data_IF_253176348180
#
_entry.id   IF_253176348180
#
_cell.length_a   1.000
_cell.length_b   1.000
_cell.length_c   1.000
_cell.angle_alpha   90.00
_cell.angle_beta   90.00
_cell.angle_gamma   90.00
#
_symmetry.space_group_name_H-M   'P 1'
#
loop_
_entity.id
_entity.type
_entity.pdbx_description
1 polymer ?
#
# COMPACT_ATOMS: atom_id res chain seq x y z
N UNK A 1 7.34 8.33 -79.76
CA UNK A 1 6.50 8.11 -79.57
C UNK A 1 7.58 6.21 -78.77
N UNK A 2 7.24 6.67 -77.40
CA UNK A 2 6.74 6.53 -76.35
C UNK A 2 7.32 4.81 -75.93
N UNK A 3 7.92 5.06 -74.54
CA UNK A 3 7.59 3.67 -73.60
C UNK A 3 9.36 3.07 -73.61
N UNK A 4 9.79 2.92 -72.46
CA UNK A 4 9.73 2.62 -71.19
C UNK A 4 10.05 3.07 -69.60
N UNK A 5 9.82 3.92 -68.84
CA UNK A 5 9.79 4.54 -68.10
C UNK A 5 9.09 3.58 -66.61
N UNK A 6 9.47 3.62 -65.61
CA UNK A 6 9.63 2.62 -64.20
C UNK A 6 9.21 0.99 -64.72
N UNK A 7 10.72 0.78 -63.64
CA UNK A 7 11.02 -0.07 -63.45
C UNK A 7 12.17 -0.13 -62.26
N UNK A 8 11.60 -0.68 -61.05
CA UNK A 8 12.19 -1.00 -59.57
C UNK A 8 12.46 0.40 -58.71
N UNK A 9 11.18 0.92 -58.19
CA UNK A 9 11.16 1.31 -57.30
C UNK A 9 9.56 1.23 -56.34
N UNK A 10 9.76 0.17 -55.86
CA UNK A 10 7.80 -0.41 -55.64
C UNK A 10 7.81 -1.74 -54.63
N UNK A 11 9.43 -1.77 -53.68
CA UNK A 11 9.18 -2.53 -52.90
C UNK A 11 10.03 -2.08 -51.08
N UNK A 12 9.29 -0.95 -50.63
CA UNK A 12 9.32 -0.72 -48.91
C UNK A 12 8.02 -0.10 -48.72
N UNK A 13 6.98 -0.86 -49.16
CA UNK A 13 5.34 -0.54 -48.40
C UNK A 13 5.92 -1.16 -46.97
N UNK A 14 6.06 -0.46 -45.53
CA UNK A 14 6.52 -0.67 -44.49
C UNK A 14 5.05 -1.44 -43.81
N UNK A 15 5.31 -2.41 -43.27
CA UNK A 15 3.85 -2.79 -42.72
C UNK A 15 3.40 -2.18 -41.72
N UNK A 16 3.45 -0.92 -41.10
CA UNK A 16 3.00 -0.72 -39.95
C UNK A 16 2.04 -1.09 -39.26
N UNK A 17 1.73 -2.11 -38.41
CA UNK A 17 0.97 -3.03 -37.80
C UNK A 17 0.70 -2.00 -36.77
N UNK A 18 -0.61 -1.60 -36.74
CA UNK A 18 -1.10 -0.97 -35.53
C UNK A 18 -1.02 -1.58 -34.60
N UNK A 19 0.16 -1.54 -33.39
CA UNK A 19 -0.24 -1.78 -32.37
C UNK A 19 -1.09 -1.64 -31.29
N UNK A 20 -2.14 -1.98 -30.89
CA UNK A 20 -3.36 -2.27 -30.34
C UNK A 20 -2.92 -2.48 -28.85
N UNK A 21 -2.53 -1.57 -27.94
CA UNK A 21 -2.78 -1.04 -26.42
C UNK A 21 -3.75 -1.87 -26.01
N UNK A 22 -4.48 -3.39 -25.95
CA UNK A 22 -5.31 -4.23 -24.89
C UNK A 22 -4.79 -4.08 -23.54
N UNK A 23 -5.72 -3.06 -23.50
CA UNK A 23 -5.89 -3.04 -21.40
C UNK A 23 -7.44 -2.90 -21.58
N UNK A 24 -8.42 -4.08 -21.49
CA UNK A 24 -9.22 -3.95 -20.75
C UNK A 24 -9.92 -4.85 -19.43
N UNK A 25 -8.23 -4.24 -18.31
CA UNK A 25 -8.66 -5.03 -17.24
C UNK A 25 -9.99 -4.38 -16.62
N UNK A 26 -11.17 -5.18 -16.41
CA UNK A 26 -12.35 -4.48 -15.37
C UNK A 26 -11.64 -3.84 -14.27
N UNK A 27 -12.18 -2.17 -14.93
CA UNK A 27 -11.78 -1.26 -13.54
C UNK A 27 -11.88 -2.08 -12.01
N UNK A 28 -13.35 -3.28 -11.64
CA UNK A 28 -13.09 -3.46 -10.16
C UNK A 28 -11.92 -4.56 -10.31
N UNK A 29 -11.69 -5.52 -11.27
CA UNK A 29 -10.64 -6.14 -10.91
C UNK A 29 -9.29 -5.89 -11.07
N UNK A 30 -8.81 -5.00 -11.28
CA UNK A 30 -7.75 -3.88 -10.92
C UNK A 30 -7.66 -3.12 -9.36
N UNK A 31 -8.53 -2.63 -9.15
CA UNK A 31 -9.29 -2.03 -7.67
C UNK A 31 -8.74 -3.09 -7.03
N UNK A 32 -9.57 -4.20 -7.35
CA UNK A 32 -9.28 -5.64 -6.20
C UNK A 32 -7.84 -5.82 -6.22
N UNK A 33 -7.05 -6.63 -7.20
CA UNK A 33 -5.64 -6.72 -7.40
C UNK A 33 -4.45 -5.28 -6.45
N UNK A 34 -4.86 -4.25 -6.53
CA UNK A 34 -4.09 -3.35 -5.46
C UNK A 34 -4.74 -3.18 -4.37
N UNK A 35 -5.56 -3.61 -4.12
CA UNK A 35 -5.96 -3.88 -2.38
C UNK A 35 -5.38 -4.63 -1.89
N UNK A 36 -5.39 -6.30 -2.89
CA UNK A 36 -4.49 -7.10 -2.54
C UNK A 36 -3.16 -6.95 -2.08
N UNK A 37 -2.46 -5.82 -3.06
CA UNK A 37 -0.60 -5.61 -2.89
C UNK A 37 -0.74 -4.75 -1.91
N UNK A 38 -1.34 -3.91 -1.75
CA UNK A 38 -1.59 -3.02 0.12
C UNK A 38 -1.65 -3.82 1.29
N UNK A 39 -2.56 -4.85 1.11
CA UNK A 39 -2.49 -5.60 2.23
C UNK A 39 -0.99 -6.53 2.81
N UNK A 40 -0.47 -7.20 1.32
CA UNK A 40 0.34 -7.87 1.54
C UNK A 40 2.33 -6.94 1.32
N UNK A 41 2.34 -5.96 0.69
CA UNK A 41 3.33 -5.30 0.62
C UNK A 41 3.87 -5.10 2.38
N UNK A 42 3.30 -4.49 3.28
CA UNK A 42 4.32 -4.11 4.55
C UNK A 42 4.48 -5.60 5.29
N UNK A 43 4.35 -6.64 4.64
CA UNK A 43 4.78 -7.77 5.13
C UNK A 43 5.73 -8.36 4.33
N UNK A 44 5.53 -7.88 3.31
CA UNK A 44 6.93 -8.72 2.20
C UNK A 44 8.21 -7.49 1.88
N UNK A 45 8.27 -6.02 2.57
CA UNK A 45 9.33 -5.09 2.08
C UNK A 45 10.06 -4.77 3.30
N UNK A 46 11.16 -4.33 3.65
CA UNK A 46 11.56 -3.78 4.65
C UNK A 46 11.72 -2.51 4.03
N UNK A 47 10.83 -1.77 4.90
CA UNK A 47 10.86 -0.40 4.84
C UNK A 47 11.24 0.63 6.11
N UNK A 48 11.55 1.80 6.03
CA UNK A 48 12.23 2.69 6.86
C UNK A 48 11.21 3.93 6.56
N UNK A 49 10.29 4.88 7.23
CA UNK A 49 9.69 6.21 7.21
C UNK A 49 9.55 6.54 8.49
N UNK A 50 8.63 8.15 7.96
CA UNK A 50 8.08 9.25 9.21
C UNK A 50 6.98 9.15 8.71
N UNK A 51 6.18 9.08 9.74
CA UNK A 51 4.56 9.31 9.44
C UNK A 51 4.28 10.12 10.65
N UNK A 52 2.58 10.59 10.80
CA UNK A 52 1.78 11.10 11.14
C UNK A 52 0.65 10.68 11.88
N UNK A 53 0.41 10.41 13.11
CA UNK A 53 -0.59 9.67 13.16
C UNK A 53 -1.74 10.75 13.86
N UNK A 54 -3.04 10.81 13.49
CA UNK A 54 -3.80 12.36 13.84
C UNK A 54 -4.98 11.29 14.28
N UNK A 55 -5.81 11.64 14.74
CA UNK A 55 -6.97 11.10 15.94
C UNK A 55 -7.55 12.01 16.58
N UNK A 56 -8.89 12.40 16.31
CA UNK A 56 -9.02 13.66 16.90
C UNK A 56 -8.32 14.64 17.65
N UNK A 57 -8.31 15.11 18.30
CA UNK A 57 -7.50 16.35 18.78
C UNK A 57 -5.72 15.80 19.10
N UNK A 58 -5.71 14.79 19.06
CA UNK A 58 -4.62 14.05 18.89
C UNK A 58 -3.51 14.34 18.08
N UNK A 59 -2.24 14.36 17.28
CA UNK A 59 -1.77 14.45 16.31
C UNK A 59 -0.21 13.88 17.32
N UNK A 60 0.23 12.94 16.61
CA UNK A 60 2.03 12.31 16.99
C UNK A 60 2.76 12.01 15.81
N UNK A 61 4.23 12.71 15.73
CA UNK A 61 5.19 12.08 14.36
C UNK A 61 5.78 10.99 15.39
N UNK A 62 5.82 9.45 14.54
CA UNK A 62 6.55 8.65 14.51
C UNK A 62 7.64 8.17 13.57
N UNK A 63 8.45 7.46 14.00
CA UNK A 63 9.32 6.79 12.46
C UNK A 63 9.48 5.02 12.85
N UNK A 64 9.15 4.45 12.07
CA UNK A 64 8.94 2.93 11.54
C UNK A 64 10.38 2.65 10.66
N UNK A 65 10.23 1.49 11.92
CA UNK A 65 12.08 0.31 10.54
C UNK A 65 11.05 -0.69 10.70
N UNK A 66 10.86 -1.10 9.91
CA UNK A 66 10.50 -2.35 9.19
C UNK A 66 11.57 -3.53 8.47
N UNK A 67 11.89 -4.45 9.31
CA UNK A 67 12.36 -5.81 8.45
C UNK A 67 12.15 -6.92 8.52
N UNK A 68 12.12 -7.83 7.20
CA UNK A 68 12.15 -9.19 7.29
C UNK A 68 13.15 -9.88 6.94
N UNK A 69 13.48 -11.04 8.02
CA UNK A 69 14.60 -12.01 7.63
C UNK A 69 14.38 -13.24 8.12
N UNK A 70 15.02 -14.16 8.41
CA UNK A 70 15.35 -15.39 8.58
C UNK A 70 14.76 -16.01 9.76
N UNK A 71 14.72 -15.28 10.53
CA UNK A 71 14.15 -14.97 12.18
C UNK A 71 12.73 -15.11 12.13
N UNK A 72 12.53 -13.82 10.98
CA UNK A 72 10.77 -13.35 11.05
C UNK A 72 10.80 -12.15 10.75
N UNK A 73 9.85 -11.66 11.47
CA UNK A 73 8.81 -9.98 11.23
C UNK A 73 9.83 -8.66 12.30
N UNK A 74 10.43 -8.01 11.88
CA UNK A 74 10.95 -7.41 13.26
C UNK A 74 10.70 -5.26 12.74
N UNK A 75 9.86 -4.81 13.51
CA UNK A 75 9.92 -3.65 13.54
C UNK A 75 9.52 -2.73 14.86
N UNK A 76 10.37 -1.58 14.44
CA UNK A 76 10.89 -0.54 15.62
C UNK A 76 9.99 0.98 15.24
N UNK A 77 8.83 1.11 16.29
CA UNK A 77 8.45 2.65 16.39
C UNK A 77 8.94 3.22 17.36
N UNK A 78 9.19 4.48 17.13
CA UNK A 78 9.55 5.84 18.37
C UNK A 78 8.59 6.88 17.86
N UNK A 79 8.42 6.83 18.95
CA UNK A 79 7.42 8.45 18.78
C UNK A 79 8.82 9.95 18.98
N UNK A 80 8.59 10.05 18.47
CA UNK A 80 9.40 11.19 17.55
C UNK A 80 9.14 12.82 18.74
N UNK A 81 7.80 13.37 18.65
CA UNK A 81 7.10 14.54 19.80
C UNK A 81 5.99 13.64 21.12
N UNK A 82 5.94 14.91 21.76
CA UNK A 82 4.73 14.53 23.05
C UNK A 82 5.77 13.63 24.14
N UNK A 83 4.82 12.38 24.51
CA UNK A 83 5.65 11.39 25.34
C UNK A 83 6.34 10.60 24.68
N UNK A 84 7.65 10.48 24.97
CA UNK A 84 8.55 9.47 24.25
C UNK A 84 7.67 7.78 24.77
N UNK A 85 8.26 6.75 23.75
CA UNK A 85 7.98 5.70 23.79
C UNK A 85 8.52 5.45 22.71
N UNK A 86 9.23 3.58 22.90
CA UNK A 86 9.21 3.09 21.62
C UNK A 86 8.65 1.63 21.68
N UNK A 87 8.29 1.32 20.49
CA UNK A 87 7.44 -0.35 20.69
C UNK A 87 8.11 -0.60 19.90
N UNK A 88 8.85 -1.75 19.83
CA UNK A 88 9.32 -3.02 19.51
C UNK A 88 8.76 -4.16 19.37
N UNK A 89 8.66 -4.44 18.22
CA UNK A 89 7.73 -5.79 17.67
C UNK A 89 8.50 -6.92 16.98
N UNK A 90 8.91 -8.21 17.72
CA UNK A 90 9.31 -9.41 17.16
C UNK A 90 8.54 -10.11 16.95
N UNK A 91 8.34 -10.59 15.89
CA UNK A 91 7.06 -11.72 15.27
C UNK A 91 5.73 -11.46 16.53
N UNK A 92 5.23 -12.20 17.19
CA UNK A 92 4.14 -11.59 17.89
C UNK A 92 4.39 -11.38 19.11
N UNK A 93 5.43 -10.76 19.99
CA UNK A 93 5.88 -10.48 21.12
C UNK A 93 6.17 -9.01 20.66
N UNK A 94 5.36 -8.01 21.20
CA UNK A 94 5.38 -6.66 21.34
C UNK A 94 5.93 -6.28 22.63
N UNK A 95 6.70 -5.30 22.97
CA UNK A 95 7.72 -3.81 24.12
C UNK A 95 7.50 -2.99 24.29
N UNK A 96 6.49 -2.55 24.78
CA UNK A 96 6.83 -0.63 24.82
C UNK A 96 7.36 -0.66 26.01
N UNK A 97 8.43 0.47 25.47
CA UNK A 97 9.76 1.01 26.48
C UNK A 97 8.75 2.88 27.03
N UNK A 98 8.46 2.82 28.17
CA UNK A 98 8.15 4.06 28.61
C UNK A 98 9.13 4.62 29.50
N UNK A 99 9.80 5.58 28.87
CA UNK A 99 11.14 6.10 29.45
C UNK A 99 10.82 6.88 30.51
N UNK A 100 9.98 7.52 30.20
CA UNK A 100 9.49 8.58 31.59
C UNK A 100 9.72 7.49 32.81
N UNK A 101 8.61 6.48 32.44
CA UNK A 101 8.46 5.60 34.12
C UNK A 101 8.97 4.69 34.32
N UNK A 102 10.13 4.42 33.34
CA UNK A 102 11.07 3.85 33.32
C UNK A 102 10.47 2.11 33.20
N UNK A 103 9.62 2.34 32.44
CA UNK A 103 8.55 0.86 32.39
C UNK A 103 8.42 0.37 31.48
N UNK A 104 8.59 -1.15 31.18
CA UNK A 104 8.58 -2.01 30.16
C UNK A 104 7.48 -2.79 30.46
N UNK A 105 6.25 -2.95 28.90
CA UNK A 105 4.93 -3.52 28.81
C UNK A 105 5.03 -3.99 27.74
N UNK A 106 4.78 -5.40 28.31
CA UNK A 106 4.92 -6.53 27.34
C UNK A 106 3.70 -7.21 26.90
N UNK A 107 3.17 -7.27 25.78
CA UNK A 107 2.21 -7.94 25.36
C UNK A 107 2.37 -9.47 24.41
N UNK A 108 1.83 -10.45 25.00
CA UNK A 108 2.25 -11.62 23.90
C UNK A 108 0.92 -11.94 22.55
N UNK A 109 0.28 -11.04 23.05
CA UNK A 109 -1.07 -11.18 22.29
C UNK A 109 -1.80 -9.96 21.20
N UNK A 110 -0.76 -9.26 21.07
CA UNK A 110 -1.30 -8.21 20.20
C UNK A 110 -1.21 -8.98 18.79
N UNK A 111 -2.80 -8.63 18.51
CA UNK A 111 -3.51 -9.46 17.29
C UNK A 111 -2.30 -8.68 16.00
N UNK A 112 -1.69 -9.91 15.28
CA UNK A 112 -1.35 -9.89 14.20
C UNK A 112 -1.28 -8.18 13.28
N UNK A 113 -1.41 -7.21 13.70
CA UNK A 113 -1.66 -6.13 12.83
C UNK A 113 -0.66 -5.17 12.32
N UNK A 114 0.06 -5.89 11.43
CA UNK A 114 1.09 -5.01 10.82
C UNK A 114 1.09 -3.52 10.33
N UNK A 115 1.92 -2.49 9.98
CA UNK A 115 1.80 -0.90 10.25
C UNK A 115 1.66 -1.25 8.65
N UNK A 116 1.07 -0.43 7.81
CA UNK A 116 -0.48 -0.30 8.45
C UNK A 116 -2.01 -0.75 8.19
N UNK A 117 -2.21 -1.15 9.82
CA UNK A 117 -2.98 -2.06 9.72
C UNK A 117 -4.60 -1.45 9.89
N UNK A 118 -4.59 -1.67 8.52
CA UNK A 118 -5.80 -1.24 7.50
C UNK A 118 -6.77 -1.39 7.08
N UNK A 119 -6.43 -2.71 6.56
CA UNK A 119 -7.44 -3.61 5.94
C UNK A 119 -7.99 -5.40 6.59
N UNK A 120 -8.68 -5.77 6.54
CA UNK A 120 -8.84 -6.62 7.42
C UNK A 120 -7.95 -7.98 6.51
N UNK A 121 -8.05 -8.94 7.31
CA UNK A 121 -7.61 -10.38 6.30
C UNK A 121 -8.26 -11.39 7.06
N UNK A 122 -8.88 -11.69 5.99
CA UNK A 122 -8.76 -12.02 4.30
C UNK A 122 -9.34 -10.45 3.72
N UNK A 123 -9.26 -10.05 2.89
CA UNK A 123 -9.69 -9.09 1.77
C UNK A 123 -10.99 -10.16 1.38
N UNK A 124 -11.25 -11.03 1.56
CA UNK A 124 -12.69 -11.20 0.47
C UNK A 124 -13.71 -11.21 0.98
N UNK A 125 -13.92 -10.89 2.18
CA UNK A 125 -14.66 -10.38 3.37
C UNK A 125 -15.69 -8.79 3.09
N UNK A 126 -14.32 -8.03 2.59
CA UNK A 126 -14.56 -6.95 2.42
C UNK A 126 -15.66 -6.30 1.62
N UNK A 127 -15.72 -7.04 -0.12
CA UNK A 127 -16.85 -6.51 -0.43
C UNK A 127 -17.98 -7.20 -0.25
N UNK A 128 -17.90 -8.09 0.76
CA UNK A 128 -19.81 -7.80 1.60
C UNK A 128 -20.59 -6.88 2.22
N UNK A 129 -19.16 -5.88 2.79
CA UNK A 129 -19.21 -5.01 3.94
C UNK A 129 -18.72 -3.69 3.18
N UNK A 130 -18.30 -3.52 1.90
CA UNK A 130 -17.88 -1.99 1.70
C UNK A 130 -18.07 -2.05 0.12
N UNK A 131 -17.83 -1.08 -0.81
CA UNK A 131 -18.26 -0.43 -2.04
C UNK A 131 -16.71 -0.41 -2.45
N UNK A 132 -16.02 -0.51 -2.99
CA UNK A 132 -14.96 -0.46 -3.38
C UNK A 132 -14.04 -0.01 -4.65
N UNK A 133 -13.56 1.60 -5.17
CA UNK A 133 -13.60 2.21 -6.04
C UNK A 133 -12.39 3.09 -5.87
N UNK A 134 -11.90 3.29 -7.48
CA UNK A 134 -10.73 4.37 -7.55
C UNK A 134 -11.46 5.38 -7.51
N UNK A 135 -10.59 5.85 -6.65
CA UNK A 135 -10.61 7.50 -6.69
C UNK A 135 -9.69 8.53 -7.62
N UNK A 136 -9.31 9.63 -7.45
CA UNK A 136 -8.58 10.45 -8.38
C UNK A 136 -6.83 9.60 -7.14
N UNK A 137 -6.16 10.15 -8.36
CA UNK A 137 -4.45 10.14 -8.13
C UNK A 137 -3.92 11.22 -7.38
N UNK A 138 -3.29 11.29 -6.81
CA UNK A 138 -2.39 11.96 -5.63
C UNK A 138 -1.09 12.18 -5.54
N UNK A 139 -0.54 13.02 -5.31
CA UNK A 139 0.72 13.02 -5.06
C UNK A 139 1.08 13.22 -3.47
N UNK A 140 1.64 11.47 -2.54
CA UNK A 140 2.05 11.73 -0.89
C UNK A 140 3.32 11.27 -0.86
N UNK A 141 4.02 12.34 0.00
CA UNK A 141 5.79 12.16 0.38
C UNK A 141 6.12 12.10 -1.22
N UNK A 142 5.82 12.92 -2.56
CA UNK A 142 6.50 12.80 -3.44
C UNK A 142 6.69 11.45 -4.48
N UNK A 143 5.53 10.54 -4.06
CA UNK A 143 5.25 10.00 -4.61
C UNK A 143 3.98 9.92 -5.30
N UNK A 144 3.57 9.29 -6.60
CA UNK A 144 2.33 9.25 -7.32
C UNK A 144 1.76 8.00 -6.89
N UNK A 145 0.18 8.44 -5.86
CA UNK A 145 -0.37 7.30 -5.29
C UNK A 145 -2.03 7.04 -5.87
N UNK A 146 -1.96 6.06 -5.88
CA UNK A 146 -3.81 5.90 -6.39
C UNK A 146 -4.24 6.30 -5.21
N UNK A 147 -5.47 6.82 -5.18
CA UNK A 147 -6.38 6.48 -3.80
C UNK A 147 -7.55 5.91 -4.16
N UNK A 148 -8.12 5.02 -3.46
CA UNK A 148 -8.90 3.84 -3.31
C UNK A 148 -9.87 4.28 -1.87
N UNK A 149 -11.09 4.10 -2.66
CA UNK A 149 -11.96 4.57 -1.54
C UNK A 149 -12.84 3.55 -1.10
N UNK A 150 -13.22 3.21 0.56
CA UNK A 150 -13.72 2.00 1.27
C UNK A 150 -15.15 2.61 1.62
N UNK A 151 -16.62 2.91 0.64
CA UNK A 151 -17.63 2.94 1.03
C UNK A 151 -18.28 1.74 2.06
N UNK A 152 -18.74 2.25 3.23
CA UNK A 152 -19.48 0.74 3.61
C UNK A 152 -21.09 0.94 2.92
N UNK A 153 -21.39 -0.36 3.18
CA UNK A 153 -22.48 -1.01 2.66
C UNK A 153 -24.24 -0.44 3.52
N UNK A 154 -23.64 -0.27 4.85
CA UNK A 154 -24.27 0.24 6.19
C UNK A 154 -23.35 1.14 7.16
N UNK A 155 -24.41 1.57 7.77
CA UNK A 155 -23.77 2.89 9.04
C UNK A 155 -23.41 1.83 10.26
N UNK A 156 -23.17 0.49 10.13
CA UNK A 156 -22.61 0.01 11.55
C UNK A 156 -21.16 0.21 11.31
N UNK A 157 -20.40 1.15 10.66
CA UNK A 157 -18.79 0.94 10.04
C UNK A 157 -18.07 1.79 9.50
N UNK A 158 -17.10 2.41 9.48
CA UNK A 158 -16.26 3.22 9.37
C UNK A 158 -15.90 3.48 7.73
N UNK A 159 -15.95 4.60 7.15
CA UNK A 159 -15.99 4.66 5.88
C UNK A 159 -15.95 6.11 5.14
#
# INVERSE_FOLDING_TARGET
MTRAALAALLLLSGVVQPIFAQSSSDPSVEVLNLLQKIAAAPRQHNYIGTFIYSSGNHIETSRIIHMLDQEGEHEKIEVLDGSPREIIRNNDEMRCYLPESKTIVTEKRWLRKVFPALLPEPLSSLHDSYIVSKGESERISDYECQVIVLEPKDDMRYG
#
